data_IF_259436172527
#
_entry.id   IF_259436172527
#
_cell.length_a   1.000
_cell.length_b   1.000
_cell.length_c   1.000
_cell.angle_alpha   90.00
_cell.angle_beta   90.00
_cell.angle_gamma   90.00
#
_symmetry.space_group_name_H-M   'P 1'
#
loop_
_entity.id
_entity.type
_entity.pdbx_description
1 polymer ?
#
# COMPACT_ATOMS: atom_id res chain seq x y z
N UNK A 1 -23.68 16.37 9.39
CA UNK A 1 -23.30 16.29 10.90
C UNK A 1 -21.37 16.39 10.83
N UNK A 2 -21.34 17.59 10.23
CA UNK A 2 -19.81 18.16 10.19
C UNK A 2 -18.77 18.23 11.83
N UNK A 3 -19.10 18.53 12.71
CA UNK A 3 -18.59 18.79 13.91
C UNK A 3 -18.16 17.47 14.58
N UNK A 4 -19.18 16.45 14.76
CA UNK A 4 -19.25 15.05 14.86
C UNK A 4 -17.96 14.47 14.04
N UNK A 5 -17.81 14.74 12.66
CA UNK A 5 -16.90 14.28 12.20
C UNK A 5 -15.50 14.93 11.92
N UNK A 6 -15.33 16.25 12.21
CA UNK A 6 -14.72 17.13 12.61
C UNK A 6 -13.57 16.62 14.12
N UNK A 7 -14.62 16.15 14.83
CA UNK A 7 -13.95 15.99 16.00
C UNK A 7 -13.39 14.47 16.09
N UNK A 8 -14.25 13.48 15.09
CA UNK A 8 -13.66 11.82 15.52
C UNK A 8 -12.14 12.41 15.13
N UNK A 9 -12.06 12.87 13.70
CA UNK A 9 -10.59 12.93 12.68
C UNK A 9 -9.54 13.88 14.32
N UNK A 10 -9.85 15.05 14.91
CA UNK A 10 -9.31 15.25 15.76
C UNK A 10 -9.14 13.94 17.19
N UNK A 11 -9.54 13.15 17.39
CA UNK A 11 -9.30 12.30 18.46
C UNK A 11 -8.37 11.70 17.64
N UNK A 12 -8.20 10.85 16.76
CA UNK A 12 -7.63 10.49 15.83
C UNK A 12 -6.43 11.32 15.63
N UNK A 13 -6.10 12.37 15.18
CA UNK A 13 -5.07 13.29 14.93
C UNK A 13 -4.02 13.53 16.91
N UNK A 14 -4.92 13.40 17.88
CA UNK A 14 -4.23 13.25 18.79
C UNK A 14 -3.47 12.03 19.03
N UNK A 15 -4.00 10.56 18.65
CA UNK A 15 -3.66 9.50 18.70
C UNK A 15 -2.02 9.53 17.96
N UNK A 16 -1.70 9.78 16.84
CA UNK A 16 -0.75 9.69 15.77
C UNK A 16 0.07 11.37 16.75
N UNK A 17 -0.26 11.97 17.39
CA UNK A 17 0.50 12.76 17.79
C UNK A 17 1.34 12.03 18.82
N UNK A 18 0.45 11.46 19.94
CA UNK A 18 1.05 10.99 21.33
C UNK A 18 1.79 9.80 20.95
N UNK A 19 1.52 8.83 19.83
CA UNK A 19 1.42 7.37 19.12
C UNK A 19 2.53 7.76 17.82
N UNK A 20 2.64 8.43 17.35
CA UNK A 20 3.00 8.53 15.91
C UNK A 20 2.17 7.87 15.29
N UNK A 21 1.07 6.87 15.42
CA UNK A 21 -0.04 6.36 14.52
C UNK A 21 -0.94 6.08 15.20
N UNK A 22 -2.52 5.79 14.18
CA UNK A 22 -3.85 5.24 14.92
C UNK A 22 -4.10 4.21 15.24
N UNK A 23 -4.23 4.15 16.99
CA UNK A 23 -3.58 2.50 17.02
C UNK A 23 -5.05 1.79 16.63
N UNK A 24 -5.18 0.75 16.79
CA UNK A 24 -6.41 -0.04 16.18
C UNK A 24 -7.31 0.21 17.48
N UNK A 25 -7.26 0.59 18.80
CA UNK A 25 -8.52 1.54 19.21
C UNK A 25 -7.87 2.03 20.87
N UNK A 26 -7.95 3.10 21.16
CA UNK A 26 -7.81 3.84 22.30
C UNK A 26 -7.42 2.50 23.93
N UNK A 27 -6.36 1.39 23.02
CA UNK A 27 -6.86 1.05 24.70
C UNK A 27 -5.20 0.87 24.80
N UNK A 28 -4.52 0.49 25.83
CA UNK A 28 -2.90 0.66 26.15
C UNK A 28 -2.18 -0.76 25.07
N UNK A 29 -2.93 -2.12 25.46
CA UNK A 29 -2.83 -2.75 24.33
C UNK A 29 -2.76 -3.07 22.99
N UNK A 30 -3.53 -1.83 22.24
CA UNK A 30 -3.15 -1.88 21.06
C UNK A 30 -2.22 -0.85 20.48
N UNK A 31 -1.56 -0.46 21.41
CA UNK A 31 0.19 0.54 21.10
C UNK A 31 1.53 -0.57 19.89
N UNK A 32 0.82 -1.86 20.11
CA UNK A 32 1.72 -2.41 19.13
C UNK A 32 0.94 -2.27 17.72
N UNK A 33 0.00 -2.18 17.33
CA UNK A 33 -0.57 -2.54 16.31
C UNK A 33 -1.62 -1.26 15.69
N UNK A 34 -1.17 -0.92 14.30
CA UNK A 34 -2.57 -0.19 14.13
C UNK A 34 -3.95 -0.50 13.49
N UNK A 35 -4.25 0.15 12.42
CA UNK A 35 -5.80 -0.22 11.58
C UNK A 35 -5.45 -0.11 10.32
N UNK A 36 -6.30 -0.26 8.96
CA UNK A 36 -6.10 0.22 7.86
C UNK A 36 -6.22 1.95 8.28
N UNK A 37 -4.90 2.47 7.29
CA UNK A 37 -4.79 4.12 7.32
C UNK A 37 -5.63 4.47 6.58
N UNK A 38 -7.27 4.68 7.32
CA UNK A 38 -7.98 5.63 6.74
C UNK A 38 -7.98 7.19 7.11
N UNK A 39 -6.76 7.50 7.72
CA UNK A 39 -7.41 9.09 8.78
C UNK A 39 -6.99 10.22 7.58
N UNK A 40 -6.10 9.87 6.64
CA UNK A 40 -5.84 11.09 5.39
C UNK A 40 -7.07 11.28 4.35
N UNK A 41 -7.58 10.08 3.71
CA UNK A 41 -8.90 10.14 3.27
C UNK A 41 -10.26 10.70 4.02
N UNK A 42 -10.44 10.66 5.55
CA UNK A 42 -11.00 11.19 6.51
C UNK A 42 -11.37 12.37 6.14
N UNK A 43 -10.08 13.31 6.46
CA UNK A 43 -9.66 14.50 6.38
C UNK A 43 -9.92 14.97 4.61
N UNK A 44 -9.59 14.43 3.90
CA UNK A 44 -10.06 14.66 2.72
C UNK A 44 -11.51 14.59 2.23
N UNK A 45 -12.17 13.87 2.44
CA UNK A 45 -13.36 13.55 2.58
C UNK A 45 -14.55 14.88 3.59
N UNK A 46 -13.78 15.05 4.62
CA UNK A 46 -14.23 16.35 5.60
C UNK A 46 -13.67 17.75 4.21
N UNK A 47 -13.01 17.58 4.30
CA UNK A 47 -12.39 19.31 3.65
C UNK A 47 -13.19 18.54 2.00
N UNK A 48 -13.39 18.11 1.21
CA UNK A 48 -14.38 18.20 -0.11
C UNK A 48 -15.81 18.82 0.32
N UNK A 49 -16.03 18.56 1.76
CA UNK A 49 -17.64 18.72 2.07
C UNK A 49 -17.94 19.29 2.93
N UNK A 50 -16.72 20.39 2.94
CA UNK A 50 -16.46 22.02 4.08
C UNK A 50 -15.98 23.18 3.35
N UNK A 51 -14.71 22.82 2.92
CA UNK A 51 -14.06 23.57 2.11
C UNK A 51 -13.19 24.04 3.33
N UNK A 52 -12.87 23.66 4.49
CA UNK A 52 -12.22 23.81 5.56
C UNK A 52 -11.04 24.10 5.75
N UNK A 53 -10.55 24.76 4.63
CA UNK A 53 -8.57 24.93 4.55
C UNK A 53 -7.73 24.82 5.80
N UNK A 54 -8.37 25.89 6.30
CA UNK A 54 -7.41 26.07 7.81
C UNK A 54 -7.20 24.78 8.69
N UNK A 55 -8.89 24.12 8.34
CA UNK A 55 -8.57 22.42 9.34
C UNK A 55 -7.23 21.82 8.82
N UNK A 56 -7.28 21.33 7.34
CA UNK A 56 -6.45 20.80 6.76
C UNK A 56 -4.65 21.39 7.19
N UNK A 57 -4.65 22.66 7.07
CA UNK A 57 -3.25 22.89 6.86
C UNK A 57 -2.84 22.28 8.68
N UNK A 58 -3.94 22.38 9.43
CA UNK A 58 -3.79 22.37 11.28
C UNK A 58 -3.36 20.94 11.45
N UNK A 59 -4.09 19.68 10.46
CA UNK A 59 -3.70 18.56 10.69
C UNK A 59 -2.49 18.14 9.54
N UNK A 60 -2.30 18.48 8.35
CA UNK A 60 -1.36 18.34 7.78
C UNK A 60 -0.13 17.42 8.54
N UNK A 61 0.32 17.88 9.41
CA UNK A 61 1.82 17.53 9.92
C UNK A 61 1.32 15.87 10.36
N UNK A 62 -0.20 15.96 11.12
CA UNK A 62 -0.30 14.79 11.75
C UNK A 62 -0.40 13.61 10.65
N UNK A 63 -0.88 13.84 9.75
CA UNK A 63 -1.08 12.91 8.60
C UNK A 63 0.04 12.53 7.47
N UNK A 64 1.09 13.79 7.63
CA UNK A 64 2.73 13.14 7.43
C UNK A 64 3.13 12.24 8.53
N UNK A 65 2.84 12.65 9.85
CA UNK A 65 3.39 11.68 11.01
C UNK A 65 2.86 10.19 10.85
N UNK A 66 1.77 10.08 10.80
CA UNK A 66 1.29 8.47 10.08
C UNK A 66 1.85 7.78 8.94
N UNK A 67 1.74 8.62 7.81
CA UNK A 67 2.70 7.85 6.44
C UNK A 67 3.86 7.92 7.24
N UNK A 68 4.82 8.56 7.97
CA UNK A 68 5.75 8.29 8.46
C UNK A 68 6.31 7.12 9.13
N UNK A 69 5.35 6.75 10.04
CA UNK A 69 5.29 5.47 10.93
C UNK A 69 5.13 4.34 9.81
N UNK A 70 4.24 4.36 9.12
CA UNK A 70 3.70 3.51 8.11
C UNK A 70 5.39 2.95 6.76
N UNK A 71 5.94 4.18 6.67
CA UNK A 71 7.10 4.07 6.00
C UNK A 71 8.48 3.78 6.85
N UNK A 72 8.41 3.77 8.08
CA UNK A 72 9.55 3.36 8.80
C UNK A 72 8.92 1.42 9.13
N UNK A 73 7.92 1.40 9.71
CA UNK A 73 7.27 0.30 10.15
C UNK A 73 6.81 -1.10 9.75
N UNK A 74 5.82 -0.64 8.61
CA UNK A 74 5.59 -1.51 7.84
C UNK A 74 6.00 -1.42 5.77
N UNK A 75 6.67 -0.70 5.52
CA UNK A 75 7.25 -0.74 3.96
C UNK A 75 8.10 -1.28 4.32
N UNK A 76 8.48 -2.37 3.04
CA UNK A 76 9.75 -3.34 2.51
C UNK A 76 9.56 -3.48 1.56
N UNK A 77 11.08 -3.20 0.62
CA UNK A 77 11.53 -3.68 -0.70
C UNK A 77 11.00 -5.07 -1.24
N UNK A 78 10.88 -4.52 -2.44
CA UNK A 78 10.94 -6.51 -3.08
C UNK A 78 12.57 -6.25 -3.86
N UNK A 79 13.13 -6.82 -3.67
CA UNK A 79 14.56 -6.65 -4.26
C UNK A 79 14.76 -7.72 -5.47
N UNK A 80 15.88 -7.40 -6.31
CA UNK A 80 15.49 -7.61 -7.65
C UNK A 80 16.26 -9.76 -7.23
N UNK A 81 16.51 -10.37 -7.78
CA UNK A 81 17.06 -11.74 -7.26
C UNK A 81 18.57 -12.06 -7.59
N UNK A 82 18.77 -11.25 -8.20
CA UNK A 82 20.08 -11.74 -9.18
C UNK A 82 21.46 -9.87 -8.75
N UNK A 83 20.42 -8.88 -8.70
CA UNK A 83 21.39 -7.88 -8.62
C UNK A 83 21.21 -7.36 -7.29
N UNK A 84 20.31 -7.63 -6.50
CA UNK A 84 19.76 -7.29 -5.09
C UNK A 84 18.96 -5.36 -5.44
N UNK A 85 19.57 -5.09 -6.16
CA UNK A 85 18.83 -3.64 -6.40
C UNK A 85 17.20 -3.78 -5.86
N UNK A 86 16.62 -2.75 -5.29
CA UNK A 86 15.05 -2.60 -5.00
C UNK A 86 14.44 -2.37 -6.14
N UNK A 87 13.81 -2.94 -6.89
CA UNK A 87 12.65 -2.88 -7.59
C UNK A 87 11.73 -2.07 -7.00
N UNK A 88 10.80 -2.03 -5.83
CA UNK A 88 9.83 -1.14 -5.82
C UNK A 88 9.88 -1.68 -4.09
N UNK A 89 8.52 -0.70 -3.53
CA UNK A 89 8.53 -0.74 -2.32
C UNK A 89 6.93 -1.28 -2.41
N UNK A 90 6.64 -1.39 -0.95
CA UNK A 90 5.19 -2.31 -0.53
C UNK A 90 5.32 -2.53 1.06
N UNK A 91 3.93 -2.31 1.36
CA UNK A 91 3.21 -2.39 2.64
C UNK A 91 2.76 -3.63 3.35
N UNK A 92 3.10 -4.22 4.33
CA UNK A 92 2.38 -5.24 5.26
C UNK A 92 2.13 -4.80 6.56
N UNK A 93 1.10 -5.47 7.28
CA UNK A 93 0.76 -5.56 8.36
C UNK A 93 1.81 -6.50 9.04
N UNK A 94 1.95 -5.65 10.26
CA UNK A 94 3.29 -6.25 10.77
C UNK A 94 3.21 -5.88 12.05
N UNK A 95 2.18 -6.09 12.80
CA UNK A 95 1.88 -6.11 14.53
C UNK A 95 3.52 -7.03 14.97
N UNK A 96 4.02 -5.97 15.61
CA UNK A 96 5.40 -7.51 16.63
C UNK A 96 4.71 -7.89 17.84
N UNK A 97 4.42 -8.74 18.24
CA UNK A 97 4.26 -9.19 19.94
C UNK A 97 5.29 -10.02 20.27
N UNK A 98 6.31 -9.32 21.27
CA UNK A 98 7.22 -10.15 21.77
C UNK A 98 6.52 -10.19 23.24
N UNK A 99 6.37 -11.32 23.28
CA UNK A 99 6.06 -12.08 24.88
C UNK A 99 6.40 -12.10 25.78
N UNK A 100 6.89 -11.10 27.03
CA UNK A 100 7.63 -11.26 28.26
C UNK A 100 7.59 -12.11 29.36
N UNK A 101 8.20 -13.01 29.56
CA UNK A 101 7.80 -13.51 30.83
C UNK A 101 7.55 -15.31 30.92
N UNK A 102 7.52 -15.53 29.39
CA UNK A 102 6.51 -16.99 29.40
C UNK A 102 8.17 -17.42 28.36
N UNK A 103 8.61 -19.07 28.79
CA UNK A 103 9.82 -18.56 28.23
C UNK A 103 9.35 -19.58 25.92
N UNK A 104 10.06 -18.87 25.77
CA UNK A 104 10.70 -19.08 24.50
C UNK A 104 9.85 -19.94 23.83
N UNK A 105 10.37 -19.71 22.43
CA UNK A 105 9.73 -20.21 20.88
C UNK A 105 9.80 -19.09 19.78
N UNK A 106 10.77 -19.55 18.99
CA UNK A 106 10.32 -18.43 17.84
C UNK A 106 9.15 -18.72 16.94
N UNK A 107 8.93 -19.78 16.72
CA UNK A 107 7.77 -20.20 16.22
C UNK A 107 5.99 -19.82 16.92
N UNK A 108 6.31 -19.77 18.32
CA UNK A 108 5.54 -19.24 18.99
C UNK A 108 4.82 -17.21 18.69
N UNK A 109 5.96 -16.72 18.77
CA UNK A 109 6.27 -15.19 18.37
C UNK A 109 5.65 -14.84 17.21
N UNK A 110 6.54 -15.73 16.19
CA UNK A 110 5.82 -15.90 14.67
C UNK A 110 4.25 -15.98 14.48
N UNK A 111 3.59 -17.24 14.98
CA UNK A 111 2.59 -17.66 15.48
C UNK A 111 1.29 -15.93 15.89
N UNK A 112 1.88 -15.21 17.46
CA UNK A 112 1.63 -14.09 17.61
C UNK A 112 1.67 -13.21 16.79
N UNK A 113 2.34 -12.98 16.60
CA UNK A 113 2.60 -11.80 15.26
C UNK A 113 1.48 -12.14 14.56
N UNK A 114 1.55 -13.31 13.50
CA UNK A 114 0.48 -13.31 12.73
C UNK A 114 -1.34 -12.94 12.80
N UNK A 115 -1.45 -13.47 14.23
CA UNK A 115 -2.22 -13.30 15.23
C UNK A 115 -2.82 -11.43 15.04
N UNK A 116 -1.74 -10.83 15.50
CA UNK A 116 -1.58 -9.60 15.97
C UNK A 116 -1.75 -8.88 14.51
N UNK A 117 -0.97 -9.20 13.37
CA UNK A 117 -1.35 -8.59 11.96
C UNK A 117 -2.13 -8.83 11.49
N UNK A 118 -3.05 -10.16 12.18
CA UNK A 118 -4.58 -10.09 10.75
C UNK A 118 -5.27 -9.05 12.11
N UNK A 119 -5.23 -8.72 13.52
CA UNK A 119 -6.28 -8.29 13.99
C UNK A 119 -6.02 -6.84 13.75
N UNK A 120 -4.72 -6.54 12.93
CA UNK A 120 -4.41 -5.06 12.49
C UNK A 120 -4.58 -4.77 11.11
N UNK A 121 -5.10 -5.82 10.29
CA UNK A 121 -5.52 -5.67 8.85
C UNK A 121 -6.98 -5.25 9.33
N UNK A 122 -8.06 -5.18 10.11
CA UNK A 122 -9.36 -5.04 10.23
C UNK A 122 -10.16 -6.59 10.15
N UNK A 123 -9.46 -7.27 9.60
CA UNK A 123 -9.94 -8.85 9.27
C UNK A 123 -9.42 -10.02 9.78
N UNK A 124 -9.67 -9.85 11.12
CA UNK A 124 -9.16 -10.90 12.12
C UNK A 124 -10.85 -11.16 12.66
N UNK A 125 -11.00 -13.01 12.24
CA UNK A 125 -10.05 -13.68 11.47
C UNK A 125 -10.78 -13.93 10.07
N UNK A 126 -10.02 -14.18 8.90
CA UNK A 126 -10.53 -14.84 7.59
C UNK A 126 -9.61 -15.87 6.67
N UNK A 127 -9.99 -16.46 6.03
CA UNK A 127 -9.73 -17.19 5.62
C UNK A 127 -8.58 -16.89 4.39
N UNK A 128 -8.38 -15.72 3.84
CA UNK A 128 -7.46 -15.14 3.34
C UNK A 128 -6.48 -15.53 3.62
N UNK A 129 -6.21 -15.76 5.36
CA UNK A 129 -4.80 -14.98 6.60
C UNK A 129 -4.07 -16.55 6.69
N UNK A 130 -4.87 -17.65 6.43
CA UNK A 130 -4.50 -19.02 6.08
C UNK A 130 -4.12 -19.95 5.23
N UNK A 131 -3.53 -20.77 5.44
CA UNK A 131 -3.43 -21.56 4.06
C UNK A 131 -4.14 -21.97 3.04
N UNK A 132 -4.01 -21.76 2.07
CA UNK A 132 -4.85 -22.16 0.99
C UNK A 132 -4.95 -23.14 -0.10
N UNK A 133 -3.65 -24.05 0.52
CA UNK A 133 -3.15 -25.33 -0.16
C UNK A 133 -2.66 -26.42 0.68
N UNK A 134 -2.45 -27.37 0.94
CA UNK A 134 -2.21 -28.79 1.23
C UNK A 134 -2.83 -28.91 2.77
N UNK A 135 -2.36 -29.98 3.43
CA UNK A 135 -3.37 -30.73 4.72
C UNK A 135 -3.45 -29.77 6.30
N UNK A 136 -2.77 -28.67 5.83
CA UNK A 136 -3.57 -27.53 7.11
C UNK A 136 -4.61 -26.18 6.16
N UNK A 137 -4.74 -26.60 4.86
CA UNK A 137 -5.84 -25.66 4.05
C UNK A 137 -6.72 -25.03 4.76
N UNK A 138 -7.25 -23.60 5.50
CA UNK A 138 -7.90 -23.27 5.98
C UNK A 138 -7.82 -23.30 7.50
N UNK A 139 -7.12 -24.37 8.06
CA UNK A 139 -6.96 -24.23 9.50
C UNK A 139 -6.02 -23.36 10.09
N UNK A 140 -7.05 -22.34 11.15
CA UNK A 140 -6.74 -21.31 11.94
C UNK A 140 -4.97 -21.47 12.18
N UNK A 141 -4.76 -22.75 12.67
CA UNK A 141 -3.36 -22.70 12.79
C UNK A 141 -2.10 -22.55 11.88
N UNK A 142 -2.62 -22.36 10.59
CA UNK A 142 -1.70 -22.03 9.45
C UNK A 142 -1.81 -20.71 9.27
N UNK A 143 -2.17 -19.70 10.33
CA UNK A 143 -2.37 -18.21 9.69
C UNK A 143 -0.86 -17.72 9.62
N UNK A 144 -0.91 -16.73 8.28
CA UNK A 144 0.49 -16.46 7.83
C UNK A 144 0.03 -15.02 7.12
N UNK A 145 -0.27 -14.02 8.01
CA UNK A 145 -0.82 -13.06 7.73
C UNK A 145 0.48 -11.97 6.84
N UNK A 146 1.72 -12.18 7.95
CA UNK A 146 2.80 -11.84 7.80
C UNK A 146 3.87 -12.05 6.62
N UNK A 147 3.13 -13.19 5.75
CA UNK A 147 3.83 -13.83 4.43
C UNK A 147 2.99 -13.39 3.30
N UNK A 148 1.94 -12.31 3.58
CA UNK A 148 0.97 -11.80 2.57
C UNK A 148 0.96 -10.42 2.54
N UNK A 149 1.62 -10.00 0.82
CA UNK A 149 1.65 -8.80 0.67
C UNK A 149 -0.22 -8.25 0.20
N UNK A 150 -0.96 -7.11 1.32
CA UNK A 150 -2.25 -6.67 1.12
C UNK A 150 -2.26 -5.78 0.04
N UNK A 151 -3.36 -6.10 -0.54
CA UNK A 151 -3.75 -5.31 -1.93
C UNK A 151 -4.35 -3.77 -1.70
N UNK A 152 -5.12 -4.26 -0.52
CA UNK A 152 -6.74 -3.27 -0.12
C UNK A 152 -4.98 -2.56 1.18
N UNK A 153 -3.64 -3.08 2.17
CA UNK A 153 -3.21 -1.96 2.97
C UNK A 153 -2.27 -0.74 1.08
N UNK A 154 -2.07 -1.85 0.01
CA UNK A 154 -1.23 -0.70 -0.42
C UNK A 154 -1.85 0.51 -1.61
N UNK A 155 -3.17 0.04 -1.23
CA UNK A 155 -4.00 0.82 -1.79
C UNK A 155 -4.67 1.97 -1.23
N UNK A 156 -4.75 1.88 -0.23
CA UNK A 156 -4.97 2.59 1.25
C UNK A 156 -3.68 3.56 1.29
N UNK A 157 -2.32 2.62 0.84
CA UNK A 157 -0.87 4.07 0.90
C UNK A 157 -0.95 4.77 0.26
N UNK A 158 -1.39 4.26 -0.89
CA UNK A 158 -1.20 4.73 -2.59
C UNK A 158 -2.33 6.20 -2.72
N UNK A 159 -3.71 6.19 -1.66
CA UNK A 159 -4.51 6.85 -2.23
C UNK A 159 -4.02 8.26 -1.02
N UNK A 160 -3.11 7.63 0.06
CA UNK A 160 -2.41 8.85 1.17
C UNK A 160 -1.69 9.41 0.62
N UNK A 161 -0.48 8.99 -0.21
CA UNK A 161 0.06 9.73 -1.49
C UNK A 161 -0.40 10.62 -1.51
N UNK A 162 -1.00 10.49 -2.54
CA UNK A 162 -2.14 11.28 -3.96
C UNK A 162 -2.94 12.58 -3.14
N UNK A 163 -3.27 12.21 -1.74
CA UNK A 163 -4.42 13.20 -1.07
C UNK A 163 -2.93 13.81 -0.39
N UNK A 164 -2.12 13.65 0.10
CA UNK A 164 -1.13 14.32 0.47
C UNK A 164 -0.42 15.05 -0.62
N UNK A 165 -0.26 14.81 -1.52
CA UNK A 165 0.18 15.98 -2.74
C UNK A 165 -0.55 16.89 -3.02
N UNK A 166 -2.06 16.06 -3.29
CA UNK A 166 -2.94 17.36 -3.38
C UNK A 166 -2.96 18.25 -2.56
N UNK A 167 -2.95 18.30 -0.97
CA UNK A 167 -2.63 19.44 0.17
C UNK A 167 -1.82 19.77 0.12
N UNK A 168 -0.34 19.50 -0.18
CA UNK A 168 1.18 20.27 -0.15
C UNK A 168 0.78 21.26 -1.73
N UNK A 169 0.23 20.97 -2.49
CA UNK A 169 -0.26 21.67 -3.85
C UNK A 169 -1.40 22.95 -3.64
N UNK A 170 -2.25 22.60 -2.48
CA UNK A 170 -3.48 23.81 -2.23
C UNK A 170 -2.58 24.83 -1.74
N UNK A 171 -1.06 24.47 -0.30
CA UNK A 171 -0.49 25.14 0.04
C UNK A 171 0.75 25.71 -0.74
N UNK A 172 1.09 25.67 -1.49
CA UNK A 172 1.83 26.12 -2.45
C UNK A 172 3.74 25.26 -2.16
N UNK A 173 3.30 24.09 -1.58
CA UNK A 173 4.89 23.29 -0.92
C UNK A 173 4.72 22.13 -2.08
N UNK A 174 5.10 22.69 -3.15
CA UNK A 174 5.38 21.88 -4.40
C UNK A 174 6.51 21.13 -4.15
N UNK A 175 7.58 21.28 -3.19
CA UNK A 175 8.76 19.80 -3.04
C UNK A 175 8.06 18.93 -2.18
N UNK A 176 7.40 18.63 -1.30
CA UNK A 176 6.34 18.08 -0.82
C UNK A 176 5.75 17.01 -1.63
N UNK A 177 4.86 17.72 -2.53
CA UNK A 177 3.89 18.04 -3.36
C UNK A 177 4.21 16.88 -4.69
N UNK A 178 5.82 17.24 -4.91
CA UNK A 178 6.36 16.37 -6.26
C UNK A 178 6.78 14.94 -5.39
N UNK A 179 7.39 15.12 -3.95
CA UNK A 179 7.66 14.08 -3.55
C UNK A 179 6.58 13.17 -3.09
N UNK A 180 5.57 13.24 -2.46
CA UNK A 180 4.05 12.31 -2.18
C UNK A 180 3.79 12.26 -3.84
N UNK A 181 3.96 12.64 -4.74
CA UNK A 181 3.18 12.30 -5.82
C UNK A 181 4.14 11.22 -6.97
N UNK A 182 5.30 11.07 -6.99
CA UNK A 182 6.39 10.43 -6.99
C UNK A 182 6.00 9.01 -6.86
N UNK A 183 6.12 8.97 -5.35
CA UNK A 183 5.79 8.02 -4.52
C UNK A 183 4.89 7.81 -4.69
N UNK A 184 3.45 8.08 -5.19
CA UNK A 184 2.28 7.76 -5.53
C UNK A 184 1.93 7.29 -6.84
N UNK A 185 2.87 7.58 -7.39
CA UNK A 185 3.14 7.07 -8.95
C UNK A 185 3.86 5.90 -9.24
N UNK A 186 5.26 5.14 -8.25
CA UNK A 186 5.86 4.18 -8.02
C UNK A 186 5.06 3.13 -7.61
N UNK A 187 4.34 3.45 -6.76
CA UNK A 187 3.13 2.59 -5.58
C UNK A 187 2.17 1.96 -7.05
N UNK A 188 1.58 3.22 -7.11
CA UNK A 188 0.66 2.87 -8.56
C UNK A 188 1.38 1.87 -9.79
N UNK A 189 2.64 1.78 -10.27
CA UNK A 189 3.14 1.24 -10.92
C UNK A 189 3.09 0.17 -10.16
N UNK A 190 3.67 -0.32 -8.99
CA UNK A 190 4.21 -1.34 -8.49
C UNK A 190 2.54 -2.36 -8.29
N UNK A 191 1.49 -1.67 -7.72
CA UNK A 191 0.10 -2.22 -7.56
C UNK A 191 0.03 -2.48 -9.09
N UNK A 192 0.09 -2.00 -10.20
CA UNK A 192 -0.45 -2.62 -11.60
C UNK A 192 0.16 -3.99 -11.75
N UNK A 193 1.23 -4.00 -11.57
CA UNK A 193 2.36 -4.88 -11.93
C UNK A 193 1.76 -5.85 -10.68
N UNK A 194 1.73 -6.18 -9.69
CA UNK A 194 1.34 -6.82 -8.78
C UNK A 194 -0.32 -7.85 -8.93
N UNK A 195 -1.54 -6.73 -9.27
CA UNK A 195 -2.60 -6.97 -9.57
C UNK A 195 -3.36 -7.94 -10.54
N UNK A 196 -2.11 -7.07 -11.91
CA UNK A 196 -2.35 -8.01 -13.05
C UNK A 196 -1.93 -9.40 -13.19
N UNK A 197 -1.77 -9.70 -12.01
CA UNK A 197 -0.45 -10.80 -11.33
C UNK A 197 -1.62 -11.91 -11.11
N UNK A 198 -2.82 -11.67 -10.60
CA UNK A 198 -3.99 -12.95 -9.83
C UNK A 198 -3.98 -13.83 -11.33
N UNK A 199 -3.95 -14.03 -11.85
CA UNK A 199 -4.01 -15.59 -12.72
C UNK A 199 -2.56 -17.14 -12.80
N UNK A 200 -1.86 -16.94 -11.69
CA UNK A 200 -0.90 -17.79 -11.48
C UNK A 200 -0.54 -18.46 -10.27
N UNK A 201 -1.42 -19.77 -9.74
CA UNK A 201 -1.14 -20.16 -8.57
C UNK A 201 -0.27 -21.19 -8.09
N UNK A 202 0.46 -20.74 -6.62
CA UNK A 202 2.00 -21.26 -6.70
C UNK A 202 2.14 -23.14 -6.89
N UNK A 203 2.85 -23.75 -7.59
CA UNK A 203 3.02 -25.19 -7.15
C UNK A 203 3.83 -25.59 -5.73
N UNK A 204 3.23 -26.11 -4.49
CA UNK A 204 3.38 -26.08 -3.50
C UNK A 204 4.93 -26.89 -3.38
N UNK A 205 5.63 -27.13 -2.05
CA UNK A 205 6.49 -27.50 -1.87
C UNK A 205 8.21 -26.46 -1.92
N UNK A 206 7.98 -25.49 -0.84
CA UNK A 206 9.76 -24.67 -0.49
C UNK A 206 9.37 -23.97 0.44
N UNK A 207 10.38 -23.51 1.24
CA UNK A 207 9.79 -23.12 2.14
C UNK A 207 10.21 -21.22 1.80
N UNK A 208 9.35 -20.03 2.90
CA UNK A 208 9.25 -18.64 2.75
C UNK A 208 9.96 -18.42 1.63
N UNK A 209 11.33 -18.42 1.48
CA UNK A 209 12.26 -17.71 0.69
C UNK A 209 12.65 -18.10 -0.68
N UNK A 210 12.01 -19.44 -0.58
CA UNK A 210 11.70 -19.70 -2.43
C UNK A 210 10.69 -19.61 -3.13
N UNK A 211 9.59 -19.54 -2.59
CA UNK A 211 8.15 -18.55 -3.22
C UNK A 211 8.24 -17.19 -3.56
N UNK A 212 9.28 -16.08 -3.06
CA UNK A 212 9.28 -15.04 -3.24
C UNK A 212 10.32 -14.89 -4.45
N UNK A 213 11.19 -16.22 -4.17
CA UNK A 213 12.48 -15.77 -5.36
C UNK A 213 11.72 -16.38 -7.08
N UNK A 214 11.18 -17.59 -6.81
CA UNK A 214 10.07 -18.04 -7.97
C UNK A 214 9.45 -16.51 -8.44
N UNK A 215 8.38 -16.48 -7.89
CA UNK A 215 7.28 -15.16 -8.04
C UNK A 215 8.11 -13.99 -8.41
N UNK A 216 9.43 -13.57 -8.14
CA UNK A 216 10.25 -12.23 -8.41
C UNK A 216 10.66 -12.92 -9.90
N UNK A 217 11.56 -14.02 -10.11
CA UNK A 217 12.37 -14.69 -11.33
C UNK A 217 11.34 -13.90 -12.44
N UNK A 218 9.99 -14.60 -12.05
CA UNK A 218 9.17 -14.65 -13.71
C UNK A 218 8.88 -13.09 -14.06
N UNK A 219 8.31 -12.66 -12.62
CA UNK A 219 7.40 -11.11 -12.78
C UNK A 219 9.00 -9.79 -13.21
N UNK A 220 10.02 -10.32 -13.02
CA UNK A 220 11.46 -9.33 -13.08
C UNK A 220 11.51 -8.95 -14.32
N UNK A 221 11.25 -9.56 -15.66
CA UNK A 221 11.55 -9.09 -16.81
C UNK A 221 10.48 -7.94 -17.51
N UNK A 222 9.58 -8.37 -17.32
CA UNK A 222 8.27 -7.45 -17.12
C UNK A 222 8.12 -5.91 -16.41
N UNK A 223 8.64 -5.91 -14.66
CA UNK A 223 8.86 -5.10 -14.22
C UNK A 223 9.74 -3.85 -14.66
N UNK A 224 11.03 -4.61 -15.03
CA UNK A 224 12.32 -4.42 -15.66
C UNK A 224 12.40 -3.71 -16.80
N UNK A 225 11.04 -4.19 -17.57
CA UNK A 225 10.71 -3.50 -18.81
C UNK A 225 9.84 -1.98 -18.69
N UNK A 226 9.45 -2.15 -17.50
CA UNK A 226 8.09 -1.22 -17.83
C UNK A 226 8.75 0.02 -16.86
N UNK A 227 9.70 -0.60 -15.69
CA UNK A 227 10.97 0.25 -15.12
C UNK A 227 11.44 1.51 -15.94
N UNK A 228 12.10 0.30 -17.20
CA UNK A 228 13.16 0.94 -18.44
C UNK A 228 11.97 1.49 -18.69
N UNK A 229 10.80 1.64 -19.77
CA UNK A 229 10.51 2.45 -19.92
C UNK A 229 10.22 3.50 -19.15
N UNK A 230 9.70 3.36 -18.20
CA UNK A 230 9.39 4.87 -17.55
C UNK A 230 10.69 5.72 -17.20
N UNK A 231 11.57 5.24 -16.95
CA UNK A 231 12.82 5.57 -16.75
C UNK A 231 13.23 6.51 -17.89
N UNK A 232 13.00 5.64 -18.98
CA UNK A 232 13.96 6.14 -20.54
C UNK A 232 13.04 7.46 -21.05
N UNK A 233 11.31 7.05 -20.89
CA UNK A 233 10.10 8.17 -21.58
C UNK A 233 9.64 9.21 -20.86
N UNK A 234 10.04 9.10 -19.40
CA UNK A 234 9.17 9.68 -18.23
C UNK A 234 9.61 10.32 -17.18
N UNK A 235 11.27 9.44 -17.02
CA UNK A 235 11.68 10.04 -15.44
C UNK A 235 12.09 11.41 -16.26
N UNK A 236 11.96 12.14 -15.15
CA UNK A 236 12.71 13.50 -14.88
C UNK A 236 13.24 14.15 -13.76
N UNK A 237 14.66 14.05 -13.93
CA UNK A 237 15.65 14.61 -12.26
C UNK A 237 15.05 15.85 -11.79
N UNK A 238 14.60 16.18 -10.71
CA UNK A 238 14.98 17.28 -10.26
C UNK A 238 15.98 17.35 -9.68
N UNK A 239 17.60 18.68 -10.41
CA UNK A 239 18.39 18.40 -10.10
C UNK A 239 19.01 19.61 -8.99
N UNK A 240 19.54 19.55 -8.37
CA UNK A 240 19.87 20.79 -7.14
C UNK A 240 20.74 22.18 -8.05
N UNK A 241 19.93 23.12 -8.35
CA UNK A 241 20.08 24.30 -9.26
C UNK A 241 21.22 24.95 -8.71
N UNK A 242 22.59 24.56 -7.82
CA UNK A 242 23.79 24.83 -7.92
C UNK A 242 24.28 23.42 -7.88
N UNK A 243 24.56 22.63 -7.31
CA UNK A 243 25.01 21.55 -7.48
C UNK A 243 24.93 20.70 -8.76
N UNK A 244 24.02 20.61 -9.45
CA UNK A 244 22.87 20.21 -10.63
C UNK A 244 23.43 18.26 -10.01
N UNK A 245 23.41 18.03 -8.71
CA UNK A 245 23.33 16.91 -8.46
C UNK A 245 21.70 16.16 -8.37
N UNK A 246 21.45 15.46 -8.70
CA UNK A 246 20.13 14.78 -8.94
C UNK A 246 19.06 14.46 -7.63
N UNK A 247 18.40 15.89 -7.05
CA UNK A 247 17.81 15.14 -5.66
C UNK A 247 16.56 14.19 -5.85
N UNK A 248 15.73 13.96 -6.66
CA UNK A 248 15.01 13.12 -6.74
C UNK A 248 14.27 13.02 -8.58
N UNK A 249 14.22 11.44 -8.78
CA UNK A 249 13.63 10.95 -10.35
C UNK A 249 12.02 11.16 -9.59
N UNK A 250 11.15 11.41 -10.52
CA UNK A 250 9.71 11.42 -10.89
C UNK A 250 9.17 11.24 -12.16
N UNK A 251 8.36 10.77 -12.24
CA UNK A 251 7.67 10.56 -13.64
C UNK A 251 6.64 11.07 -14.06
N UNK A 252 6.70 11.85 -15.01
CA UNK A 252 5.57 13.18 -15.79
C UNK A 252 5.17 12.16 -16.67
N UNK A 253 3.57 12.29 -16.78
CA UNK A 253 2.37 12.32 -17.20
C UNK A 253 2.49 13.13 -18.31
N UNK A 254 2.93 12.53 -19.57
CA UNK A 254 2.81 13.15 -20.83
C UNK A 254 1.66 12.33 -21.30
N UNK A 255 0.59 12.95 -22.01
CA UNK A 255 -0.84 12.27 -22.44
C UNK A 255 -0.26 11.31 -23.95
N UNK A 256 1.18 10.66 -24.15
CA UNK A 256 1.20 9.79 -24.88
C UNK A 256 0.68 8.33 -24.44
N UNK A 257 -0.16 7.85 -25.33
CA UNK A 257 -1.46 6.07 -25.36
C UNK A 257 -0.02 5.71 -25.06
N UNK A 258 -0.06 3.95 -24.07
CA UNK A 258 0.28 3.24 -24.38
C UNK A 258 0.12 2.23 -25.29
N UNK A 259 0.43 1.24 -26.36
CA UNK A 259 -0.06 0.69 -27.13
C UNK A 259 -0.73 -0.60 -27.11
N UNK A 260 -0.15 -1.12 -25.56
CA UNK A 260 -0.52 -3.20 -25.95
C UNK A 260 -1.22 -2.72 -24.03
N UNK A 261 -1.44 -2.37 -23.31
CA UNK A 261 -2.20 -3.11 -22.42
C UNK A 261 -3.66 -2.69 -21.85
N UNK A 262 -4.08 -1.89 -23.04
CA UNK A 262 -5.64 -1.25 -22.94
C UNK A 262 -5.87 -2.76 -24.16
N UNK A 263 -5.58 -3.01 -24.97
CA UNK A 263 -5.50 -4.07 -26.02
C UNK A 263 -5.92 -5.12 -25.79
N UNK A 264 -4.91 -5.63 -24.41
CA UNK A 264 -5.28 -7.19 -24.40
C UNK A 264 -6.62 -6.96 -23.31
N UNK A 265 -7.51 -5.98 -22.26
CA UNK A 265 -7.89 -6.02 -21.90
C UNK A 265 -9.20 -5.75 -22.68
N UNK A 266 -9.49 -5.03 -23.44
CA UNK A 266 -10.59 -4.81 -24.78
C UNK A 266 -10.82 -6.09 -25.44
N UNK A 267 -10.00 -6.55 -25.91
CA UNK A 267 -9.74 -8.06 -26.21
C UNK A 267 -10.58 -9.14 -25.88
N UNK A 268 -9.98 -8.97 -24.06
CA UNK A 268 -10.92 -10.00 -23.08
C UNK A 268 -12.56 -9.70 -23.22
N UNK A 269 -12.74 -8.80 -23.40
CA UNK A 269 -14.55 -8.05 -23.62
C UNK A 269 -15.17 -8.05 -24.69
N UNK A 270 -14.13 -8.06 -25.82
CA UNK A 270 -14.91 -8.15 -27.20
C UNK A 270 -15.77 -9.87 -27.40
N UNK A 271 -16.61 -10.15 -26.63
CA UNK A 271 -17.66 -11.58 -26.75
C UNK A 271 -18.63 -11.70 -26.00
N UNK A 272 -18.20 -10.64 -24.54
CA UNK A 272 -19.47 -10.53 -23.74
C UNK A 272 -20.81 -9.97 -23.77
N UNK A 273 -21.52 -10.63 -23.86
CA UNK A 273 -23.45 -10.29 -24.65
C UNK A 273 -23.98 -9.85 -23.43
N UNK A 274 -23.92 -10.03 -22.08
CA UNK A 274 -24.75 -9.60 -20.82
C UNK A 274 -24.34 -9.03 -20.03
N UNK A 275 -24.96 -7.81 -19.47
CA UNK A 275 -24.47 -7.20 -18.45
C UNK A 275 -24.32 -7.71 -16.75
N UNK A 276 -24.38 -8.87 -16.99
CA UNK A 276 -24.09 -10.18 -15.96
C UNK A 276 -22.42 -10.25 -16.21
N UNK A 277 -22.39 -10.83 -16.83
CA UNK A 277 -20.48 -11.57 -17.49
C UNK A 277 -20.06 -9.79 -17.09
N UNK A 278 -20.47 -8.83 -17.68
CA UNK A 278 -19.06 -7.72 -17.52
C UNK A 278 -19.29 -7.31 -16.08
N UNK A 279 -20.07 -7.32 -15.29
CA UNK A 279 -20.29 -7.00 -13.91
C UNK A 279 -19.42 -8.43 -12.98
N UNK A 280 -19.21 -9.05 -13.45
CA UNK A 280 -18.31 -10.15 -12.88
C UNK A 280 -17.19 -10.24 -13.12
N UNK A 281 -15.98 -9.01 -14.06
CA UNK A 281 -15.38 -8.66 -14.37
C UNK A 281 -15.15 -7.34 -13.84
N UNK A 282 -16.07 -6.63 -13.18
CA UNK A 282 -16.47 -5.25 -12.39
C UNK A 282 -16.06 -4.79 -11.19
N UNK A 283 -15.62 -6.19 -10.33
CA UNK A 283 -15.45 -6.07 -9.06
C UNK A 283 -14.18 -5.12 -8.61
N UNK A 284 -13.27 -4.88 -9.87
CA UNK A 284 -11.80 -4.50 -9.55
C UNK A 284 -12.24 -2.91 -10.28
N UNK A 285 -13.06 -2.55 -10.89
CA UNK A 285 -13.55 -1.23 -11.22
C UNK A 285 -13.53 0.03 -10.65
N UNK A 286 -13.94 -0.13 -9.40
CA UNK A 286 -14.51 0.83 -8.40
C UNK A 286 -13.40 2.03 -7.83
N UNK A 287 -12.53 1.05 -7.85
CA UNK A 287 -11.37 1.31 -6.72
C UNK A 287 -9.83 1.85 -7.97
N UNK A 288 -10.10 1.86 -9.25
CA UNK A 288 -8.98 2.09 -10.00
C UNK A 288 -9.45 3.19 -10.66
N UNK A 289 -10.54 3.39 -11.21
CA UNK A 289 -10.89 4.67 -12.12
C UNK A 289 -10.94 6.22 -10.95
N UNK A 290 -11.00 6.17 -9.86
CA UNK A 290 -10.71 7.69 -9.45
C UNK A 290 -8.76 7.59 -9.05
N UNK A 291 -7.87 6.59 -9.14
CA UNK A 291 -7.00 6.52 -8.63
C UNK A 291 -6.20 7.42 -10.15
#
# INVERSE_FOLDING_TARGET
MYDTAKGTILNLIYMVENHGFVPNGVRVYYLSRSQPPLLTPMVYEYFLATGDVDFVQQVLPALEKEQTFWNLNRARSFLDPETKEELFQYYQYRAAMKVKGLNTDEEREQMWSNLASAAETGWGFSTRWFAQEGPSMHDFKSIRTLSIVPVDLNAFMCINMRILASFYEIFGDFKRKNEYYARYQKMKLAMKTFIGMRLMEFGGGGGVGQTINLFGQQVLPALKKEQTFWNLNRARSFLDSETKEELFQYYQYRAAMKPESYREDMERVKGLNTDEERNKCGLIWLVVFSI
#
